data_IF_892373221325
#
_entry.id   IF_892373221325
#
_cell.length_a   1.000
_cell.length_b   1.000
_cell.length_c   1.000
_cell.angle_alpha   90.00
_cell.angle_beta   90.00
_cell.angle_gamma   90.00
#
_symmetry.space_group_name_H-M   'P 1'
#
loop_
_entity.id
_entity.type
_entity.pdbx_description
1 polymer ?
#
# COMPACT_ATOMS: atom_id res chain seq x y z
N UNK A 1 18.38 16.18 38.15
CA UNK A 1 17.27 15.37 37.86
C UNK A 1 17.10 14.53 36.88
N UNK A 2 17.35 13.12 36.95
CA UNK A 2 16.98 12.33 36.03
C UNK A 2 15.80 12.37 35.75
N UNK A 3 14.51 12.32 34.67
CA UNK A 3 13.65 12.31 34.22
C UNK A 3 13.74 10.74 33.65
N UNK A 4 12.81 10.02 34.48
CA UNK A 4 12.31 8.66 34.10
C UNK A 4 11.40 8.07 33.29
N UNK A 5 11.88 7.72 32.25
CA UNK A 5 10.63 7.55 30.67
C UNK A 5 9.69 6.39 31.02
N UNK A 6 8.53 6.96 31.30
CA UNK A 6 7.70 6.11 31.75
C UNK A 6 7.37 5.12 30.18
N UNK A 7 7.30 3.58 30.52
CA UNK A 7 7.12 2.38 29.20
C UNK A 7 5.83 1.95 29.64
N UNK A 8 4.70 2.89 28.87
CA UNK A 8 3.23 2.24 29.07
C UNK A 8 3.67 1.13 27.76
N UNK A 9 3.12 -0.51 28.99
CA UNK A 9 2.47 -1.18 28.72
C UNK A 9 1.27 -1.48 27.90
N UNK A 10 1.44 -1.58 26.25
CA UNK A 10 0.19 -1.47 25.44
C UNK A 10 -0.18 -3.02 25.49
N UNK A 11 -1.36 -3.45 25.34
CA UNK A 11 -1.75 -4.69 25.43
C UNK A 11 -1.20 -5.77 24.28
N UNK A 12 -0.98 -5.52 23.19
CA UNK A 12 -0.28 -6.04 22.08
C UNK A 12 -0.82 -6.15 21.13
N UNK A 13 -1.64 -5.17 21.32
CA UNK A 13 -2.68 -4.61 19.94
C UNK A 13 -2.08 -3.52 19.00
N UNK A 14 -1.32 -4.20 17.78
CA UNK A 14 -0.40 -2.95 17.47
C UNK A 14 -1.61 -2.48 16.08
N UNK A 15 -2.23 -1.28 16.81
CA UNK A 15 -2.66 -0.25 15.87
C UNK A 15 -1.70 0.73 15.37
N UNK A 16 -1.69 0.93 13.58
CA UNK A 16 -0.15 0.85 13.01
C UNK A 16 -0.42 2.47 13.33
N UNK A 17 0.47 2.86 14.19
CA UNK A 17 0.63 4.17 14.72
C UNK A 17 1.69 5.34 13.92
N UNK A 18 2.08 6.39 13.00
CA UNK A 18 2.68 7.44 13.13
C UNK A 18 4.00 7.41 12.08
N UNK A 19 3.81 5.84 11.44
CA UNK A 19 5.13 5.79 10.18
C UNK A 19 5.06 5.59 9.18
N UNK A 20 4.44 6.54 8.34
CA UNK A 20 3.45 6.94 6.55
C UNK A 20 5.19 7.01 6.13
N UNK A 21 6.27 5.68 5.95
CA UNK A 21 7.21 5.98 4.89
C UNK A 21 7.25 5.18 3.53
N UNK A 22 5.41 5.98 3.16
CA UNK A 22 5.46 5.91 1.79
C UNK A 22 6.29 5.94 1.13
N UNK A 23 7.13 7.44 1.21
CA UNK A 23 7.76 8.03 0.51
C UNK A 23 9.09 7.75 0.06
N UNK A 24 9.54 6.73 1.23
CA UNK A 24 11.27 5.82 0.85
C UNK A 24 10.76 5.34 -0.23
N UNK A 25 9.49 4.70 -0.57
CA UNK A 25 9.63 3.02 -1.81
C UNK A 25 9.18 4.00 -2.75
N UNK A 26 8.25 5.29 -2.92
CA UNK A 26 7.97 5.91 -4.13
C UNK A 26 8.08 7.41 -3.79
N UNK A 27 8.95 8.22 -4.07
CA UNK A 27 9.68 9.32 -3.92
C UNK A 27 8.82 10.03 -4.78
N UNK A 28 7.77 11.38 -3.69
CA UNK A 28 7.16 12.29 -4.92
C UNK A 28 7.58 13.19 -5.73
N UNK A 29 6.93 13.46 -6.66
CA UNK A 29 7.42 14.01 -8.17
C UNK A 29 8.51 13.65 -8.91
N UNK A 30 9.27 12.49 -8.26
CA UNK A 30 10.40 11.40 -8.89
C UNK A 30 9.84 10.20 -9.63
N UNK A 31 9.84 10.00 -10.87
CA UNK A 31 9.74 8.93 -11.77
C UNK A 31 10.49 7.74 -11.15
N UNK A 32 9.81 6.60 -10.82
CA UNK A 32 10.87 5.25 -10.74
C UNK A 32 10.34 4.46 -12.20
N UNK A 33 11.03 4.08 -12.24
CA UNK A 33 10.61 2.83 -13.41
C UNK A 33 10.86 1.09 -13.31
N UNK A 34 11.41 1.10 -12.37
CA UNK A 34 11.97 -0.51 -11.76
C UNK A 34 10.58 -0.54 -11.09
N UNK A 35 9.62 -0.95 -11.86
CA UNK A 35 8.51 -1.34 -10.50
C UNK A 35 7.57 -3.02 -11.00
N UNK A 36 7.38 -3.34 -10.27
CA UNK A 36 5.73 -4.14 -10.68
C UNK A 36 4.17 -3.68 -9.94
N UNK A 37 3.56 -4.62 -10.94
CA UNK A 37 2.04 -3.46 -10.45
C UNK A 37 1.51 -5.06 -10.05
N UNK A 38 0.78 -5.09 -9.31
CA UNK A 38 -0.27 -6.28 -9.07
C UNK A 38 -1.44 -6.01 -8.72
N UNK A 39 -2.68 -6.51 -8.69
CA UNK A 39 -3.89 -5.92 -9.00
C UNK A 39 -4.63 -6.81 -8.00
N UNK A 40 -5.53 -6.41 -7.36
CA UNK A 40 -6.18 -7.34 -6.33
C UNK A 40 -7.18 -8.09 -7.02
N UNK A 41 -7.26 -9.26 -6.71
CA UNK A 41 -8.29 -10.21 -6.90
C UNK A 41 -9.48 -10.08 -6.79
N UNK A 42 -10.03 -8.98 -6.09
CA UNK A 42 -11.50 -8.49 -5.89
C UNK A 42 -11.89 -7.41 -7.10
N UNK A 43 -12.86 -8.26 -7.38
CA UNK A 43 -13.61 -7.62 -9.04
C UNK A 43 -13.94 -6.48 -8.90
N UNK A 44 -14.24 -5.54 -8.30
CA UNK A 44 -14.23 -4.05 -7.39
C UNK A 44 -13.53 -3.53 -7.31
N UNK A 45 -12.38 -4.10 -6.82
CA UNK A 45 -11.02 -3.20 -6.06
C UNK A 45 -10.81 -2.11 -7.24
N UNK A 46 -11.04 -0.57 -6.36
CA UNK A 46 -10.70 0.49 -6.93
C UNK A 46 -9.26 1.16 -7.34
N UNK A 47 -8.51 0.10 -7.04
CA UNK A 47 -6.93 0.32 -6.60
C UNK A 47 -6.27 -0.80 -6.86
N UNK A 48 -5.06 -0.45 -7.72
CA UNK A 48 -3.52 -1.61 -7.56
C UNK A 48 -2.29 -0.99 -6.55
N UNK A 49 -1.66 -2.25 -6.57
CA UNK A 49 -0.75 -2.37 -6.17
C UNK A 49 0.86 -1.81 -6.82
N UNK A 50 2.02 -1.15 -6.06
CA UNK A 50 2.94 -0.87 -6.83
C UNK A 50 4.23 -1.70 -5.99
N UNK A 51 4.94 -2.06 -6.75
CA UNK A 51 6.01 -2.82 -6.18
C UNK A 51 7.39 -2.22 -6.53
N UNK A 52 8.51 -2.03 -5.93
CA UNK A 52 9.59 -1.02 -5.88
C UNK A 52 10.10 -2.05 -5.89
N UNK A 53 10.99 -2.35 -7.27
CA UNK A 53 11.95 -3.47 -7.11
C UNK A 53 13.57 -3.46 -6.30
N UNK A 54 14.15 -2.13 -6.53
CA UNK A 54 15.08 -1.67 -5.59
C UNK A 54 14.92 -2.39 -4.12
N UNK A 55 13.50 -1.61 -3.91
CA UNK A 55 13.08 -1.55 -2.22
C UNK A 55 12.74 -3.44 -2.09
N UNK A 56 12.27 -3.27 -2.75
CA UNK A 56 12.26 -5.36 -2.50
C UNK A 56 13.29 -5.74 -1.93
N UNK A 57 14.67 -5.65 -3.17
CA UNK A 57 15.73 -6.69 -3.35
C UNK A 57 16.62 -6.02 -1.87
N UNK A 58 16.31 -4.98 -1.30
CA UNK A 58 17.12 -3.77 0.03
C UNK A 58 16.67 -4.72 1.27
N UNK A 59 15.35 -4.59 0.96
CA UNK A 59 14.14 -4.98 2.39
C UNK A 59 13.84 -6.16 3.09
N UNK A 60 13.21 -7.00 1.56
CA UNK A 60 12.58 -7.99 1.98
C UNK A 60 13.02 -9.49 2.39
N UNK A 61 14.43 -9.26 2.43
CA UNK A 61 14.94 -10.62 2.40
C UNK A 61 15.13 -10.20 4.08
N UNK A 62 15.41 -8.83 5.01
CA UNK A 62 16.06 -8.73 5.74
C UNK A 62 14.41 -8.74 6.64
N UNK A 63 13.52 -8.43 6.22
CA UNK A 63 11.66 -8.65 6.90
C UNK A 63 11.30 -10.21 6.97
N UNK A 64 11.33 -10.98 5.87
CA UNK A 64 11.74 -12.09 6.11
C UNK A 64 12.27 -13.35 6.96
N UNK A 65 13.70 -12.98 7.07
CA UNK A 65 14.38 -13.38 8.27
C UNK A 65 14.35 -12.58 9.52
N UNK A 66 13.79 -11.67 9.88
CA UNK A 66 13.19 -11.32 10.91
C UNK A 66 12.69 -12.11 11.30
N UNK A 67 11.23 -12.30 10.86
CA UNK A 67 10.06 -12.64 10.29
C UNK A 67 10.08 -14.38 11.21
N UNK A 68 11.11 -15.13 10.24
CA UNK A 68 11.46 -16.54 10.09
C UNK A 68 12.12 -17.11 11.45
N UNK A 69 12.84 -15.89 12.47
CA UNK A 69 13.76 -15.91 13.74
C UNK A 69 12.82 -15.64 14.33
N UNK A 70 11.64 -14.69 14.41
CA UNK A 70 10.31 -15.33 15.61
C UNK A 70 9.29 -15.87 15.60
N UNK A 71 9.17 -16.22 14.49
CA UNK A 71 7.88 -17.37 14.26
C UNK A 71 7.39 -18.34 15.39
N UNK A 72 8.60 -19.41 15.58
CA UNK A 72 8.21 -20.24 16.73
C UNK A 72 8.36 -19.66 18.11
N UNK A 73 8.83 -18.70 18.08
CA UNK A 73 9.01 -18.47 19.54
C UNK A 73 7.99 -17.03 20.02
N UNK A 74 6.87 -16.71 19.03
CA UNK A 74 6.27 -15.75 19.12
C UNK A 74 4.34 -16.23 19.42
N UNK A 75 3.64 -15.47 20.05
CA UNK A 75 2.18 -16.45 20.51
C UNK A 75 1.84 -16.95 19.41
N UNK A 76 1.07 -17.80 19.56
CA UNK A 76 0.06 -18.31 18.81
C UNK A 76 -1.57 -16.98 19.13
N UNK A 77 -2.59 -17.60 18.47
CA UNK A 77 -3.79 -16.14 18.05
C UNK A 77 -5.10 -17.16 18.32
N UNK A 78 -5.97 -16.92 18.99
CA UNK A 78 -6.94 -17.25 19.20
C UNK A 78 -8.17 -16.60 17.71
N UNK A 79 -8.20 -15.35 17.65
CA UNK A 79 -9.03 -14.65 16.59
C UNK A 79 -7.62 -13.74 16.31
N UNK A 80 -8.78 -12.73 15.10
CA UNK A 80 -8.13 -11.65 14.46
C UNK A 80 -8.83 -10.70 14.35
N UNK A 81 -8.67 -9.20 15.05
CA UNK A 81 -9.43 -8.13 14.64
C UNK A 81 -8.97 -7.90 12.94
N UNK A 82 -9.90 -7.13 12.20
CA UNK A 82 -10.08 -6.43 11.16
C UNK A 82 -8.68 -5.78 10.76
N UNK A 83 -7.49 -5.86 10.10
CA UNK A 83 -6.42 -5.46 9.89
C UNK A 83 -5.48 -5.30 10.72
N UNK A 84 -5.45 -6.32 11.61
CA UNK A 84 -4.52 -6.89 12.50
C UNK A 84 -3.55 -7.34 11.81
N UNK A 85 -1.89 -7.17 12.07
CA UNK A 85 -1.02 -7.66 11.34
C UNK A 85 -0.57 -8.80 11.45
N UNK A 86 -0.31 -9.83 11.23
CA UNK A 86 0.65 -11.12 11.89
C UNK A 86 1.71 -11.16 11.03
N UNK A 87 2.40 -12.25 12.00
CA UNK A 87 3.10 -13.16 11.04
C UNK A 87 2.92 -14.28 10.37
N UNK A 88 2.92 -14.79 9.22
CA UNK A 88 2.59 -15.76 8.45
C UNK A 88 3.45 -17.11 7.67
N UNK A 89 3.03 -18.34 7.79
CA UNK A 89 3.96 -19.02 7.58
C UNK A 89 3.26 -19.44 5.83
N UNK A 90 3.63 -19.22 5.00
CA UNK A 90 3.06 -20.32 3.32
C UNK A 90 3.52 -21.43 3.65
N UNK A 91 2.24 -22.21 3.13
CA UNK A 91 2.91 -23.52 2.90
C UNK A 91 3.38 -24.20 1.74
N UNK A 92 3.26 -23.50 0.66
CA UNK A 92 3.50 -23.67 -0.82
C UNK A 92 5.17 -23.32 -0.80
N UNK A 93 5.60 -22.60 -0.03
CA UNK A 93 7.10 -22.32 0.29
C UNK A 93 8.03 -22.50 1.43
N UNK A 94 7.42 -23.84 2.02
CA UNK A 94 8.01 -23.98 3.71
C UNK A 94 9.41 -23.88 3.97
N UNK A 95 10.21 -24.21 3.02
CA UNK A 95 11.66 -23.85 2.76
C UNK A 95 12.69 -23.07 1.99
N UNK A 96 11.39 -22.57 1.44
CA UNK A 96 12.26 -21.17 0.40
C UNK A 96 12.35 -19.74 0.87
N UNK A 97 12.71 -18.78 -0.12
CA UNK A 97 12.96 -17.57 0.58
C UNK A 97 12.23 -16.54 0.18
N UNK A 98 10.57 -17.20 0.22
CA UNK A 98 9.69 -16.65 0.48
C UNK A 98 8.55 -17.40 1.35
N UNK A 99 9.18 -18.09 2.30
CA UNK A 99 8.49 -19.62 3.16
C UNK A 99 7.91 -18.24 4.35
N UNK A 100 8.22 -17.13 4.59
CA UNK A 100 7.17 -16.28 5.52
C UNK A 100 6.81 -14.87 5.24
N UNK A 101 6.26 -14.18 5.59
CA UNK A 101 5.06 -13.14 5.05
C UNK A 101 4.72 -12.29 6.48
N UNK A 102 4.99 -11.15 6.51
CA UNK A 102 3.77 -10.41 6.96
C UNK A 102 2.18 -9.79 6.20
N UNK A 103 1.36 -10.35 7.02
CA UNK A 103 -0.03 -10.24 6.32
C UNK A 103 -0.70 -9.40 7.25
N UNK A 104 -1.67 -9.17 6.82
CA UNK A 104 -3.04 -8.38 7.16
C UNK A 104 -4.24 -8.83 6.84
N UNK A 105 -4.71 -9.18 8.05
CA UNK A 105 -6.53 -9.34 8.34
C UNK A 105 -7.07 -8.53 7.13
N UNK A 106 -8.09 -9.40 5.84
CA UNK A 106 -8.70 -8.32 5.88
C UNK A 106 -10.06 -8.59 6.21
N UNK A 107 -10.37 -9.87 6.10
CA UNK A 107 -11.91 -10.66 6.32
C UNK A 107 -11.78 -11.94 6.96
N UNK A 108 -12.99 -12.01 8.20
CA UNK A 108 -13.09 -13.86 8.47
C UNK A 108 -13.97 -14.07 7.69
N UNK A 109 -13.50 -15.39 7.13
CA UNK A 109 -13.92 -16.58 5.87
C UNK A 109 -14.63 -17.37 6.47
N UNK A 110 -14.08 -18.39 7.91
CA UNK A 110 -15.11 -19.28 8.34
C UNK A 110 -14.41 -19.28 10.02
N UNK A 111 -15.30 -20.17 10.47
CA UNK A 111 -15.63 -20.23 12.20
C UNK A 111 -14.47 -21.19 12.29
N UNK A 112 -13.84 -21.75 11.59
CA UNK A 112 -13.06 -22.68 11.35
C UNK A 112 -11.57 -22.13 11.19
N UNK A 113 -11.23 -20.73 11.58
CA UNK A 113 -10.30 -20.25 11.83
C UNK A 113 -9.63 -19.69 10.43
N UNK A 114 -10.60 -19.58 9.24
CA UNK A 114 -9.85 -19.07 8.31
C UNK A 114 -10.03 -18.10 7.97
N UNK A 115 -8.86 -17.20 7.37
CA UNK A 115 -8.86 -15.64 6.92
C UNK A 115 -8.46 -15.36 5.57
N UNK A 116 -9.01 -14.29 5.05
CA UNK A 116 -8.28 -13.53 4.10
C UNK A 116 -7.33 -12.68 4.40
N UNK A 117 -5.99 -12.78 4.03
CA UNK A 117 -5.10 -12.06 4.00
C UNK A 117 -4.64 -11.53 3.35
N UNK A 118 -3.86 -9.93 3.39
CA UNK A 118 -3.06 -9.32 2.54
C UNK A 118 -1.71 -9.56 2.71
N UNK A 119 -0.71 -9.82 1.95
CA UNK A 119 0.35 -9.98 2.11
C UNK A 119 1.00 -8.49 1.69
N UNK A 120 0.97 -7.59 2.97
CA UNK A 120 1.39 -6.60 2.46
C UNK A 120 2.65 -6.17 1.95
N UNK A 121 3.56 -7.04 1.72
CA UNK A 121 5.23 -6.61 0.90
C UNK A 121 4.99 -7.44 -0.29
N UNK A 122 3.56 -7.68 -0.63
CA UNK A 122 3.64 -8.78 -2.18
C UNK A 122 2.44 -8.20 -2.94
N UNK A 123 1.48 -7.43 -2.18
CA UNK A 123 0.33 -6.52 -2.89
C UNK A 123 -0.79 -8.13 -3.28
N UNK A 124 -0.58 -9.39 -2.89
CA UNK A 124 -1.54 -10.36 -3.10
C UNK A 124 -2.25 -10.69 -1.74
N UNK A 125 -3.72 -10.97 -2.03
CA UNK A 125 -4.48 -11.92 -1.71
C UNK A 125 -4.50 -13.53 -1.56
N UNK A 126 -5.00 -13.93 -0.27
CA UNK A 126 -4.94 -15.45 0.14
C UNK A 126 -5.75 -15.57 0.99
N UNK A 127 -5.98 -17.04 1.20
CA UNK A 127 -7.06 -17.61 2.75
C UNK A 127 -5.94 -18.37 3.36
N UNK A 128 -5.66 -17.78 4.24
CA UNK A 128 -5.05 -18.72 5.44
C UNK A 128 -5.81 -19.03 6.78
N UNK A 129 -5.02 -20.78 7.49
CA UNK A 129 -6.03 -21.23 8.21
C UNK A 129 -4.97 -19.99 9.76
N UNK A 130 -5.45 -19.49 10.46
CA UNK A 130 -5.09 -18.95 11.95
C UNK A 130 -3.37 -19.87 12.68
N UNK A 131 -3.20 -21.36 12.62
CA UNK A 131 -2.39 -21.95 13.19
C UNK A 131 -1.28 -21.79 12.04
N UNK A 132 -1.17 -21.02 10.99
CA UNK A 132 -0.44 -20.34 10.33
C UNK A 132 0.09 -19.48 10.63
N UNK A 133 -0.26 -18.67 11.33
CA UNK A 133 -0.32 -16.84 11.97
C UNK A 133 0.57 -17.14 13.60
N UNK A 134 1.22 -16.02 13.65
CA UNK A 134 1.67 -15.57 14.55
C UNK A 134 1.61 -14.28 14.90
N UNK A 135 1.42 -13.67 16.32
CA UNK A 135 1.53 -12.28 16.41
C UNK A 135 2.66 -11.96 16.52
N UNK A 136 2.87 -10.66 15.60
CA UNK A 136 3.88 -9.95 14.93
C UNK A 136 4.60 -9.07 16.08
N UNK A 137 5.41 -8.92 16.34
CA UNK A 137 6.48 -8.07 17.11
C UNK A 137 6.26 -6.07 16.65
N UNK A 138 6.15 -5.33 17.42
CA UNK A 138 6.29 -3.85 17.03
C UNK A 138 7.48 -3.48 15.83
N UNK A 139 8.86 -4.44 16.53
CA UNK A 139 9.39 -3.89 15.15
C UNK A 139 9.52 -4.07 14.25
N UNK A 140 8.84 -5.38 13.42
CA UNK A 140 8.75 -5.66 12.69
C UNK A 140 7.84 -5.02 11.93
N UNK A 141 6.30 -5.06 12.48
CA UNK A 141 5.24 -4.13 12.22
C UNK A 141 5.41 -3.02 11.55
N UNK A 142 6.70 -2.38 12.03
CA UNK A 142 6.33 -1.10 11.84
C UNK A 142 7.51 -0.58 10.71
N UNK A 143 7.75 -1.69 10.38
CA UNK A 143 8.43 -1.28 8.86
C UNK A 143 7.52 -1.11 7.60
N UNK A 144 7.82 -0.36 6.78
CA UNK A 144 6.74 0.08 5.67
C UNK A 144 6.83 -1.17 4.49
N UNK A 145 5.36 -1.03 4.52
CA UNK A 145 5.17 -2.49 3.46
C UNK A 145 5.48 -1.81 2.01
N UNK A 146 5.83 -3.36 1.50
CA UNK A 146 6.31 -2.82 0.53
C UNK A 146 5.67 -3.07 -0.81
N UNK A 147 4.39 -3.22 -0.79
CA UNK A 147 3.07 -3.27 -1.67
C UNK A 147 2.80 -2.02 -1.49
N UNK A 148 2.61 -1.08 -2.38
CA UNK A 148 2.23 0.36 -2.07
C UNK A 148 0.48 0.59 -2.54
N UNK A 149 -0.79 0.71 -1.81
CA UNK A 149 -1.99 1.11 -2.71
C UNK A 149 -1.66 2.11 -3.12
N UNK A 150 -2.01 2.03 -5.09
CA UNK A 150 -2.30 2.97 -5.52
C UNK A 150 -3.06 3.18 -6.32
N UNK A 151 -3.80 4.59 -6.79
CA UNK A 151 -4.42 4.45 -7.50
C UNK A 151 -4.37 5.62 -9.18
N UNK A 152 -4.73 5.11 -10.45
CA UNK A 152 -4.22 5.97 -11.36
C UNK A 152 -4.49 7.83 -11.00
N UNK A 153 -3.96 8.82 -11.27
CA UNK A 153 -4.29 10.20 -11.22
C UNK A 153 -4.80 10.54 -12.01
N UNK A 154 -5.43 11.59 -12.40
CA UNK A 154 -6.70 12.21 -13.06
C UNK A 154 -7.59 11.85 -13.94
N UNK A 155 -8.13 10.27 -13.40
CA UNK A 155 -9.29 9.72 -13.54
C UNK A 155 -9.94 10.49 -13.15
N UNK A 156 -11.45 11.04 -13.48
CA UNK A 156 -12.37 11.22 -12.05
C UNK A 156 -13.30 10.01 -11.86
N UNK A 157 -14.13 10.21 -10.55
CA UNK A 157 -14.93 9.00 -9.90
C UNK A 157 -14.21 7.63 -9.39
N UNK A 158 -14.47 7.00 -9.96
CA UNK A 158 -14.43 5.70 -9.89
C UNK A 158 -13.27 4.95 -10.71
N UNK A 159 -12.07 4.00 -10.44
CA UNK A 159 -10.70 4.12 -11.21
C UNK A 159 -11.07 3.13 -11.99
N UNK A 160 -10.97 3.45 -13.30
CA UNK A 160 -11.42 1.98 -14.30
C UNK A 160 -10.03 0.53 -14.50
N UNK A 161 -10.36 0.13 -13.25
CA UNK A 161 -9.02 -1.02 -13.05
C UNK A 161 -9.33 -1.73 -13.92
N UNK A 162 -10.74 -2.83 -14.56
CA UNK A 162 -10.06 -3.37 -15.36
C UNK A 162 -9.75 -3.07 -16.74
N UNK A 163 -9.72 -1.84 -17.13
CA UNK A 163 -9.04 -1.14 -18.54
C UNK A 163 -7.64 -0.48 -17.86
N UNK A 164 -6.98 -0.34 -16.65
CA UNK A 164 -5.82 0.01 -16.06
C UNK A 164 -5.09 -2.12 -16.46
N UNK A 165 -5.51 -2.58 -15.91
CA UNK A 165 -5.20 -4.06 -15.87
C UNK A 165 -5.21 -4.25 -17.54
N UNK A 166 -5.75 -4.41 -18.25
CA UNK A 166 -5.92 -4.82 -19.51
C UNK A 166 -4.82 -3.64 -20.05
N UNK A 167 -4.68 -2.37 -20.11
CA UNK A 167 -3.17 -1.78 -20.72
C UNK A 167 -2.19 -2.65 -19.62
N UNK A 168 -2.13 -3.13 -18.99
CA UNK A 168 -0.80 -3.58 -18.26
C UNK A 168 -0.54 -5.02 -18.16
N UNK A 169 -1.45 -5.79 -19.30
CA UNK A 169 -1.51 -6.66 -19.64
C UNK A 169 -1.15 -6.93 -21.23
N UNK A 170 -0.73 -5.79 -21.82
CA UNK A 170 -0.02 -6.22 -23.38
C UNK A 170 1.15 -6.13 -22.60
N UNK A 171 1.76 -5.93 -23.93
CA UNK A 171 3.76 -6.64 -24.03
C UNK A 171 4.12 -4.80 -23.73
N UNK A 172 4.19 -4.80 -22.54
CA UNK A 172 5.22 -3.26 -21.90
C UNK A 172 6.64 -3.74 -22.22
N UNK A 173 6.91 -2.20 -22.53
CA UNK A 173 8.03 -2.22 -22.66
C UNK A 173 9.26 -1.09 -21.90
N UNK A 174 7.81 -0.41 -21.24
CA UNK A 174 8.75 0.53 -20.43
C UNK A 174 7.48 1.23 -19.31
N UNK A 175 7.47 1.54 -18.02
CA UNK A 175 6.72 1.78 -17.25
C UNK A 175 7.39 3.05 -16.37
N UNK A 176 7.08 3.84 -15.86
CA UNK A 176 7.37 4.85 -14.97
C UNK A 176 6.35 5.63 -14.34
N UNK A 177 5.90 5.19 -12.99
CA UNK A 177 5.60 5.78 -12.02
C UNK A 177 6.06 6.94 -11.23
N UNK A 178 4.91 8.07 -10.93
CA UNK A 178 5.45 8.77 -10.22
C UNK A 178 4.31 9.33 -9.32
N UNK A 179 4.75 8.97 -8.15
CA UNK A 179 3.75 9.95 -6.69
C UNK A 179 3.54 10.72 -6.73
N UNK A 180 1.99 11.53 -7.21
CA UNK A 180 1.52 12.83 -7.58
C UNK A 180 0.98 13.56 -6.25
N UNK A 181 0.31 12.45 -5.28
CA UNK A 181 -0.53 12.79 -4.19
C UNK A 181 -0.71 11.31 -3.40
N UNK A 182 -1.73 11.99 -1.95
CA UNK A 182 -2.36 11.03 -0.95
C UNK A 182 -3.23 11.04 -1.07
N UNK A 183 -4.15 9.82 -1.20
CA UNK A 183 -5.92 10.51 -1.21
C UNK A 183 -6.04 8.95 -0.18
N UNK A 184 -6.01 9.32 1.49
CA UNK A 184 -6.10 8.16 2.68
C UNK A 184 -5.49 7.42 2.44
N UNK A 185 -5.42 6.22 2.43
CA UNK A 185 -5.13 4.82 2.43
C UNK A 185 -4.02 4.68 0.65
N UNK A 186 -4.73 5.38 -0.02
CA UNK A 186 -4.34 5.16 -1.86
C UNK A 186 -3.03 6.51 -1.81
N UNK A 187 -1.95 5.79 -2.85
CA UNK A 187 -1.16 7.05 -3.50
C UNK A 187 -2.04 7.23 -4.73
N UNK A 188 -2.41 8.56 -5.14
CA UNK A 188 -2.31 9.01 -6.39
C UNK A 188 -1.22 8.88 -7.04
N UNK A 189 -0.90 8.03 -8.15
CA UNK A 189 0.30 8.18 -9.59
C UNK A 189 0.19 8.53 -10.22
N UNK A 190 0.41 8.99 -10.88
CA UNK A 190 1.03 9.09 -12.96
C UNK A 190 1.31 8.21 -12.77
N UNK A 191 0.67 7.80 -14.12
CA UNK A 191 1.32 6.29 -14.99
C UNK A 191 1.76 6.52 -16.16
N UNK A 192 3.41 6.40 -16.53
CA UNK A 192 3.47 6.43 -18.06
C UNK A 192 4.22 5.10 -18.63
N UNK A 193 3.25 4.77 -19.85
CA UNK A 193 3.95 3.41 -20.18
C UNK A 193 4.10 3.24 -21.79
N UNK A 194 4.86 2.54 -22.25
CA UNK A 194 5.16 2.07 -23.66
C UNK A 194 5.27 0.55 -24.01
N UNK A 195 4.67 0.32 -24.79
CA UNK A 195 4.58 -0.82 -25.18
C UNK A 195 5.18 -1.04 -26.43
N UNK A 196 5.57 -2.81 -26.43
CA UNK A 196 6.65 -3.24 -27.59
C UNK A 196 5.52 -3.67 -29.27
N UNK A 197 6.18 -3.02 -30.19
CA UNK A 197 5.14 -3.34 -31.46
C UNK A 197 5.19 -4.18 -31.81
N UNK A 198 4.80 -5.09 -32.68
CA UNK A 198 4.88 -6.63 -33.39
C UNK A 198 6.03 -6.38 -34.21
N UNK A 199 6.42 -4.85 -34.89
CA UNK A 199 8.18 -4.28 -35.54
C UNK A 199 9.42 -4.57 -34.61
N UNK A 200 8.90 -5.02 -33.09
CA UNK A 200 10.17 -5.14 -32.47
C UNK A 200 10.77 -3.61 -31.67
N UNK A 201 10.37 -2.70 -32.13
CA UNK A 201 10.16 -1.36 -31.83
C UNK A 201 9.30 -0.63 -30.99
N UNK A 202 9.80 0.27 -30.11
CA UNK A 202 9.08 0.62 -28.84
C UNK A 202 7.70 2.03 -29.23
N UNK A 203 6.51 2.01 -28.25
CA UNK A 203 5.51 3.00 -28.88
C UNK A 203 6.28 4.15 -27.81
N UNK A 204 6.14 5.51 -28.43
CA UNK A 204 5.92 6.76 -27.48
C UNK A 204 5.88 6.70 -26.43
N UNK A 205 6.65 6.68 -25.04
CA UNK A 205 6.06 6.90 -23.88
C UNK A 205 4.30 8.02 -23.35
N UNK A 206 3.64 7.26 -23.19
CA UNK A 206 2.34 8.23 -23.11
C UNK A 206 1.83 8.14 -21.61
N UNK A 207 1.14 9.10 -21.21
CA UNK A 207 0.13 8.73 -19.59
C UNK A 207 -0.55 8.56 -20.02
N UNK A 208 -0.78 6.84 -19.42
CA UNK A 208 -2.27 5.86 -19.15
C UNK A 208 -3.17 6.69 -19.01
N UNK A 209 -3.58 7.71 -17.68
CA UNK A 209 -4.70 7.80 -17.48
C UNK A 209 -5.43 8.64 -18.93
N UNK A 210 -4.26 9.93 -19.72
CA UNK A 210 -4.91 10.28 -20.69
C UNK A 210 -5.28 9.02 -22.21
N UNK A 211 -4.26 8.79 -22.28
CA UNK A 211 -4.68 7.48 -23.36
C UNK A 211 -5.82 6.85 -22.72
N UNK A 212 -5.98 6.31 -21.74
CA UNK A 212 -7.44 5.60 -21.30
C UNK A 212 -8.53 6.26 -21.58
N UNK A 213 -8.69 7.67 -21.03
CA UNK A 213 -10.10 8.92 -21.61
C UNK A 213 -10.18 8.87 -23.24
N UNK A 214 -8.99 8.80 -24.11
CA UNK A 214 -8.91 8.73 -25.36
C UNK A 214 -9.58 7.60 -26.32
N UNK A 215 -9.56 6.43 -25.38
CA UNK A 215 -10.11 5.12 -25.63
C UNK A 215 -11.79 4.94 -25.32
N UNK A 216 -11.78 5.57 -24.08
CA UNK A 216 -13.07 5.32 -23.37
C UNK A 216 -13.94 6.72 -22.90
N UNK A 217 -14.42 7.15 -24.20
CA UNK A 217 -15.39 8.78 -23.87
C UNK A 217 -16.16 8.44 -22.21
N UNK A 218 -16.18 7.51 -21.74
CA UNK A 218 -17.03 7.73 -20.58
C UNK A 218 -16.17 8.42 -19.35
N UNK A 219 -14.76 7.81 -19.85
CA UNK A 219 -13.97 8.64 -18.58
C UNK A 219 -13.76 9.94 -18.82
N UNK A 220 -13.03 11.00 -17.60
CA UNK A 220 -12.95 11.86 -17.88
C UNK A 220 -11.36 12.17 -16.75
N UNK A 221 -10.32 13.30 -17.67
CA UNK A 221 -9.13 13.25 -17.22
C UNK A 221 -9.00 14.63 -16.66
N UNK A 222 -8.44 14.92 -16.02
CA UNK A 222 -8.22 15.80 -15.17
C UNK A 222 -5.83 16.00 -15.24
N UNK A 223 -5.94 16.81 -15.79
CA UNK A 223 -4.24 16.59 -15.72
C UNK A 223 -3.64 17.21 -14.43
N UNK A 224 -2.44 16.61 -14.15
CA UNK A 224 -1.66 17.14 -12.90
C UNK A 224 -1.43 18.58 -13.07
N UNK A 225 -2.02 19.52 -11.98
CA UNK A 225 -1.56 20.78 -12.04
C UNK A 225 -0.89 21.43 -11.96
N UNK A 226 0.63 21.91 -12.68
CA UNK A 226 1.79 22.51 -12.49
C UNK A 226 2.10 23.03 -11.27
N UNK A 227 1.07 23.14 -10.38
CA UNK A 227 1.00 24.15 -9.32
C UNK A 227 1.30 23.34 -8.12
N UNK A 228 2.18 24.37 -7.56
CA UNK A 228 3.31 23.63 -6.23
C UNK A 228 1.93 24.11 -4.96
N UNK A 229 0.87 23.53 -5.01
CA UNK A 229 0.08 23.24 -3.80
C UNK A 229 1.07 23.58 -2.52
N UNK A 230 1.54 24.37 -1.86
CA UNK A 230 2.53 24.47 -0.42
C UNK A 230 1.56 24.10 0.71
N UNK A 231 1.43 23.93 1.88
CA UNK A 231 0.52 24.05 2.95
C UNK A 231 2.06 24.14 3.79
N UNK A 232 1.38 25.59 4.07
CA UNK A 232 2.11 26.30 5.31
C UNK A 232 1.55 25.72 6.82
N UNK A 233 3.19 25.22 7.73
CA UNK A 233 2.45 24.37 9.13
C UNK A 233 1.34 24.82 9.69
N UNK A 234 1.13 26.20 9.28
CA UNK A 234 -0.29 27.35 10.03
C UNK A 234 -1.84 26.03 9.15
N UNK A 235 -2.08 25.77 7.62
CA UNK A 235 -2.68 25.41 7.45
C UNK A 235 -2.75 23.95 7.64
N UNK A 236 -1.65 22.96 7.82
CA UNK A 236 -1.47 21.46 8.45
C UNK A 236 -2.03 21.41 9.73
N UNK A 237 -2.04 22.73 10.66
CA UNK A 237 -2.52 22.82 12.13
C UNK A 237 -4.08 22.64 12.23
N UNK A 238 -4.54 24.31 11.11
CA UNK A 238 -5.78 24.19 11.08
C UNK A 238 -7.00 23.32 10.14
N UNK A 239 -6.11 22.61 9.92
CA UNK A 239 -7.13 21.29 8.52
C UNK A 239 -6.92 20.39 10.29
N UNK A 240 -5.71 20.06 11.26
CA UNK A 240 -6.08 19.22 12.02
C UNK A 240 -6.38 19.66 13.05
N UNK A 241 -6.95 20.58 13.49
CA UNK A 241 -7.88 21.22 14.68
C UNK A 241 -9.12 21.36 14.20
N UNK A 242 -9.58 21.42 12.95
CA UNK A 242 -11.13 21.33 12.16
C UNK A 242 -11.23 19.71 12.30
N UNK A 243 -10.49 18.74 12.34
CA UNK A 243 -11.01 17.47 12.48
C UNK A 243 -10.95 17.25 13.86
N UNK A 244 -10.66 17.75 14.67
CA UNK A 244 -11.44 17.57 16.32
C UNK A 244 -12.57 17.89 16.95
N UNK A 245 -14.02 18.00 15.93
CA UNK A 245 -14.57 18.57 16.04
C UNK A 245 -15.86 17.65 15.85
N UNK A 246 -15.79 16.29 15.47
CA UNK A 246 -16.11 14.97 15.06
C UNK A 246 -16.30 14.35 16.67
N UNK A 247 -17.43 14.03 17.04
CA UNK A 247 -17.25 13.28 18.58
C UNK A 247 -17.02 11.60 18.61
N UNK A 248 -15.86 11.51 19.29
CA UNK A 248 -15.17 10.72 19.55
C UNK A 248 -15.51 8.88 19.61
N UNK A 249 -16.97 9.52 19.84
CA UNK A 249 -18.14 7.66 20.04
C UNK A 249 -18.36 7.53 18.44
N UNK A 250 -18.08 8.14 17.28
CA UNK A 250 -18.62 7.26 15.48
C UNK A 250 -17.42 6.97 15.00
N UNK A 251 -16.19 7.38 15.99
CA UNK A 251 -15.00 6.99 14.77
C UNK A 251 -14.19 5.65 14.63
N UNK A 252 -14.33 5.19 13.33
CA UNK A 252 -14.09 3.49 13.50
C UNK A 252 -12.07 3.63 13.39
N UNK A 253 -11.49 2.82 13.47
CA UNK A 253 -10.19 2.22 13.98
C UNK A 253 -9.46 2.94 12.75
N UNK A 254 -9.55 4.07 11.39
CA UNK A 254 -8.95 3.81 10.35
C UNK A 254 -8.66 5.54 10.58
N UNK A 255 -8.25 5.97 11.81
CA UNK A 255 -8.32 7.62 11.32
C UNK A 255 -6.56 7.87 11.39
N UNK A 256 -5.74 6.98 11.37
CA UNK A 256 -4.42 6.99 11.67
C UNK A 256 -4.15 7.23 10.14
N UNK A 257 -4.34 6.57 9.35
CA UNK A 257 -4.75 6.03 7.40
C UNK A 257 -5.43 7.87 7.30
N UNK A 258 -6.50 8.13 7.75
CA UNK A 258 -7.22 9.60 7.51
C UNK A 258 -6.57 10.34 7.93
N UNK A 259 -5.83 10.62 8.78
CA UNK A 259 -4.84 11.57 9.13
C UNK A 259 -4.38 12.19 8.54
N UNK A 260 -3.75 11.81 7.55
CA UNK A 260 -3.27 12.63 6.27
C UNK A 260 -4.08 12.35 4.95
N UNK A 261 -4.95 12.10 4.76
CA UNK A 261 -6.24 12.21 3.66
C UNK A 261 -6.41 13.88 3.42
N UNK A 262 -5.80 14.59 3.76
CA UNK A 262 -5.47 16.11 3.34
C UNK A 262 -4.35 17.06 3.26
N UNK A 263 -3.09 15.76 3.26
CA UNK A 263 -1.70 16.30 3.31
C UNK A 263 -1.85 16.14 1.55
N UNK A 264 -1.64 17.34 0.97
CA UNK A 264 -1.23 17.60 -0.67
C UNK A 264 0.11 18.13 -0.27
N UNK A 265 1.18 16.92 -0.10
CA UNK A 265 2.79 17.21 -0.49
C UNK A 265 2.66 16.96 -2.13
N UNK A 266 3.25 18.55 -2.45
CA UNK A 266 3.59 18.07 -3.90
C UNK A 266 5.36 18.36 -3.44
N UNK A 267 6.13 17.34 -3.79
CA UNK A 267 7.43 17.06 -3.31
C UNK A 267 8.17 17.93 -4.19
N UNK A 268 9.33 18.50 -4.20
CA UNK A 268 10.52 19.48 -4.50
C UNK A 268 11.84 19.10 -5.74
#
# INVERSE_FOLDING_TARGET
MRRKSFKARGDGSVVYDKSVNRYDYLPLDRAVSDIDVVFPEEKNAEYFYVLNKKHIAQFERRIVEQVRKAFDTSATLGHLKEKEIVQLKLEDDVNGPKAFARAMNVEKVSDAGDYKMLLVDRGTTGVFNISAMRKISNDIARKPFLAIRCELFGLEGKQAIPEIRAAFAQSIAAIQVRLIAFRGLSSLVQCHISWNKSSGSKTKLVDLAQQLVERFPSLTYTPPKLEKIVYTKKQILDIKNSLNVTPQSAIPVDYLSETFAAIFINAA
#
